data_IF_757908293205
#
_entry.id   IF_757908293205
#
_cell.length_a   1.000
_cell.length_b   1.000
_cell.length_c   1.000
_cell.angle_alpha   90.00
_cell.angle_beta   90.00
_cell.angle_gamma   90.00
#
_symmetry.space_group_name_H-M   'P 1'
#
loop_
_entity.id
_entity.type
_entity.pdbx_description
1 polymer ?
#
# COMPACT_ATOMS: atom_id res chain seq x y z
N UNK A 1 -0.78 -4.70 -20.43
CA UNK A 1 -1.60 -4.67 -21.52
C UNK A 1 -1.84 -6.55 -21.17
N UNK A 2 -0.55 -7.53 -21.47
CA UNK A 2 -1.14 -8.75 -21.73
C UNK A 2 -1.87 -9.52 -20.46
N UNK A 3 -1.29 -9.14 -19.02
CA UNK A 3 -1.86 -9.28 -17.72
C UNK A 3 -3.08 -9.09 -17.49
N UNK A 4 -3.31 -7.65 -17.86
CA UNK A 4 -5.03 -6.90 -17.86
C UNK A 4 -5.95 -7.72 -19.05
N UNK A 5 -5.46 -8.24 -19.76
CA UNK A 5 -6.11 -9.00 -20.74
C UNK A 5 -6.74 -10.24 -20.44
N UNK A 6 -5.32 -10.90 -19.59
CA UNK A 6 -5.34 -12.33 -18.93
C UNK A 6 -6.70 -12.21 -17.57
N UNK A 7 -6.73 -11.27 -17.20
CA UNK A 7 -7.64 -10.70 -15.92
C UNK A 7 -9.28 -10.60 -16.76
N UNK A 8 -9.07 -9.85 -17.74
CA UNK A 8 -10.51 -9.54 -18.17
C UNK A 8 -11.23 -10.96 -19.11
N UNK A 9 -9.97 -11.88 -19.77
CA UNK A 9 -10.42 -13.19 -19.92
C UNK A 9 -11.06 -14.28 -19.22
N UNK A 10 -9.93 -14.17 -17.64
CA UNK A 10 -10.45 -14.72 -16.65
C UNK A 10 -12.28 -14.14 -16.44
N UNK A 11 -12.36 -13.19 -15.54
CA UNK A 11 -13.60 -12.54 -15.62
C UNK A 11 -14.49 -12.95 -16.44
N UNK A 12 -14.04 -13.20 -17.51
CA UNK A 12 -15.25 -13.48 -18.51
C UNK A 12 -16.01 -14.76 -18.40
N UNK A 13 -14.58 -16.01 -18.35
CA UNK A 13 -14.68 -17.09 -17.77
C UNK A 13 -15.55 -17.78 -16.41
N UNK A 14 -15.35 -17.20 -15.64
CA UNK A 14 -15.73 -17.44 -14.56
C UNK A 14 -16.73 -16.44 -14.07
N UNK A 15 -17.48 -15.55 -14.35
CA UNK A 15 -18.23 -14.47 -14.24
C UNK A 15 -19.51 -15.09 -13.85
N UNK A 16 -19.80 -16.48 -14.17
CA UNK A 16 -21.18 -16.83 -13.04
C UNK A 16 -20.63 -17.44 -12.01
N UNK A 17 -19.15 -17.80 -11.45
CA UNK A 17 -19.16 -18.40 -10.38
C UNK A 17 -17.86 -17.38 -9.35
N UNK A 18 -17.52 -17.73 -8.26
CA UNK A 18 -16.95 -17.72 -7.35
C UNK A 18 -15.16 -17.45 -7.84
N UNK A 19 -14.68 -16.13 -7.85
CA UNK A 19 -13.39 -15.82 -8.43
C UNK A 19 -13.05 -15.26 -7.53
N UNK A 20 -11.15 -15.47 -7.49
CA UNK A 20 -10.11 -13.91 -6.93
C UNK A 20 -9.42 -14.06 -7.65
N UNK A 21 -8.54 -12.48 -7.89
CA UNK A 21 -7.58 -12.66 -8.92
C UNK A 21 -7.06 -11.50 -8.15
N UNK A 22 -5.64 -12.01 -8.19
CA UNK A 22 -4.45 -10.63 -7.91
C UNK A 22 -3.52 -10.54 -8.85
N UNK A 23 -3.90 -9.08 -8.93
CA UNK A 23 -2.96 -8.60 -9.98
C UNK A 23 -1.70 -8.07 -9.13
N UNK A 24 -0.65 -8.29 -9.02
CA UNK A 24 0.99 -7.51 -8.87
C UNK A 24 1.11 -7.00 -9.89
N UNK A 25 0.33 -5.88 -10.31
CA UNK A 25 0.73 -4.58 -11.13
C UNK A 25 2.34 -4.24 -11.52
N UNK A 26 3.42 -4.28 -12.17
CA UNK A 26 4.16 -4.00 -12.47
C UNK A 26 4.09 -2.27 -12.43
N UNK A 27 3.48 -1.90 -12.70
CA UNK A 27 3.29 -0.20 -13.09
C UNK A 27 3.13 0.37 -11.52
N UNK A 28 3.01 1.90 -11.35
CA UNK A 28 4.59 2.77 -12.13
C UNK A 28 5.75 2.30 -11.78
N UNK A 29 6.20 0.80 -11.57
CA UNK A 29 7.57 0.84 -11.33
C UNK A 29 8.32 0.91 -12.38
N UNK A 30 9.89 1.35 -12.11
CA UNK A 30 10.22 1.64 -13.63
C UNK A 30 10.87 0.07 -14.14
N UNK A 31 10.93 0.60 -15.52
CA UNK A 31 11.38 -0.48 -16.24
C UNK A 31 13.08 -0.77 -16.38
N UNK A 32 13.33 -1.78 -17.09
CA UNK A 32 14.90 -1.83 -17.71
C UNK A 32 14.97 -1.76 -18.90
N UNK A 33 15.82 -0.62 -19.15
CA UNK A 33 16.38 -0.25 -20.77
C UNK A 33 17.69 -1.13 -20.58
N UNK A 34 17.59 -2.41 -21.37
CA UNK A 34 19.18 -2.65 -21.52
C UNK A 34 19.72 -2.10 -22.70
N UNK A 35 19.76 -1.17 -23.03
CA UNK A 35 20.95 -0.42 -23.97
C UNK A 35 21.38 0.87 -23.35
N UNK A 36 20.40 1.06 -21.96
CA UNK A 36 21.67 1.89 -21.32
C UNK A 36 22.44 1.62 -20.31
N UNK A 37 23.79 2.61 -20.03
CA UNK A 37 24.49 2.25 -18.63
C UNK A 37 23.65 2.11 -17.42
N UNK A 38 22.56 2.78 -16.90
CA UNK A 38 21.67 2.73 -15.86
C UNK A 38 20.41 2.62 -16.52
N UNK A 39 19.89 1.23 -16.11
CA UNK A 39 19.07 0.68 -17.61
C UNK A 39 17.87 1.05 -16.26
N UNK A 40 17.59 1.46 -15.15
CA UNK A 40 16.80 1.40 -14.41
C UNK A 40 15.83 2.73 -14.35
N UNK A 41 15.53 2.92 -15.42
CA UNK A 41 14.44 4.03 -15.89
C UNK A 41 13.05 3.95 -15.36
N UNK A 42 12.36 5.35 -15.66
CA UNK A 42 10.66 5.41 -15.88
C UNK A 42 10.41 5.69 -17.45
N UNK A 43 9.92 4.74 -18.41
CA UNK A 43 9.67 4.74 -19.69
C UNK A 43 8.61 5.21 -20.33
N UNK A 44 8.60 5.53 -21.17
CA UNK A 44 7.31 5.74 -22.19
C UNK A 44 6.54 4.77 -22.30
N UNK A 45 5.34 5.14 -21.83
CA UNK A 45 3.89 4.51 -21.72
C UNK A 45 3.72 3.32 -23.09
N UNK A 46 3.08 2.56 -23.78
CA UNK A 46 2.69 2.34 -24.90
C UNK A 46 1.72 3.02 -25.82
N UNK A 47 0.83 4.20 -24.98
CA UNK A 47 0.25 5.05 -25.64
C UNK A 47 1.16 6.42 -25.23
N UNK A 48 2.22 6.83 -24.88
CA UNK A 48 3.07 7.85 -25.19
C UNK A 48 3.52 8.63 -26.78
N UNK A 49 2.97 9.84 -26.68
CA UNK A 49 3.04 10.59 -27.85
C UNK A 49 4.62 11.27 -27.96
N UNK A 50 5.61 10.70 -27.18
CA UNK A 50 7.17 10.97 -27.23
C UNK A 50 7.81 9.65 -26.58
N UNK A 51 7.74 8.60 -27.65
CA UNK A 51 8.96 7.19 -26.99
C UNK A 51 10.30 7.55 -26.66
N UNK A 52 10.89 8.70 -26.78
CA UNK A 52 12.76 8.67 -26.99
C UNK A 52 12.14 9.56 -25.66
N UNK A 53 10.96 10.11 -24.39
CA UNK A 53 11.50 10.75 -23.74
C UNK A 53 12.26 10.20 -22.71
N UNK A 54 13.25 11.30 -22.47
CA UNK A 54 14.16 10.91 -21.06
C UNK A 54 13.65 11.46 -19.46
N UNK A 55 12.62 12.18 -19.39
CA UNK A 55 12.18 12.37 -18.75
C UNK A 55 11.84 12.03 -17.55
N UNK A 56 12.10 11.42 -16.64
CA UNK A 56 12.14 10.60 -15.29
C UNK A 56 10.66 10.98 -14.62
N UNK A 57 10.64 12.36 -14.47
CA UNK A 57 9.21 12.59 -13.58
C UNK A 57 8.30 12.46 -14.41
N UNK A 58 8.39 13.22 -15.66
CA UNK A 58 7.26 12.96 -16.95
C UNK A 58 6.56 11.72 -17.49
N UNK A 59 7.80 10.58 -17.56
CA UNK A 59 7.67 9.26 -17.68
C UNK A 59 6.73 8.69 -16.58
N UNK A 60 7.29 8.66 -15.34
CA UNK A 60 6.46 8.32 -14.28
C UNK A 60 4.97 8.45 -13.80
N UNK A 61 4.75 10.08 -14.14
CA UNK A 61 3.16 10.68 -14.28
C UNK A 61 2.39 9.73 -15.59
N UNK A 62 3.11 9.77 -16.66
CA UNK A 62 2.63 9.05 -17.68
C UNK A 62 1.96 7.18 -17.63
N UNK A 63 3.08 6.65 -16.23
CA UNK A 63 2.82 5.21 -16.25
C UNK A 63 1.98 5.71 -15.05
N UNK A 64 1.65 6.27 -14.32
CA UNK A 64 0.44 6.69 -13.08
C UNK A 64 -0.49 6.68 -13.76
N UNK A 65 -0.75 7.20 -15.33
CA UNK A 65 -2.22 7.76 -15.70
C UNK A 65 -2.47 6.52 -16.90
N UNK A 66 -1.17 5.78 -17.00
CA UNK A 66 -1.46 4.35 -17.62
C UNK A 66 -2.14 3.39 -16.69
N UNK A 67 -1.15 3.16 -15.64
CA UNK A 67 -1.95 2.55 -15.03
C UNK A 67 -3.54 2.74 -14.14
N UNK A 68 -3.83 3.57 -14.34
CA UNK A 68 -5.07 4.58 -14.50
C UNK A 68 -5.96 3.69 -15.49
N UNK A 69 -5.83 4.11 -16.31
CA UNK A 69 -6.38 3.14 -17.67
C UNK A 69 -6.41 1.79 -17.74
N UNK A 70 -5.47 0.96 -17.47
CA UNK A 70 -5.55 -0.38 -17.24
C UNK A 70 -6.68 -0.34 -16.06
N UNK A 71 -6.49 0.13 -14.55
CA UNK A 71 -7.17 -0.31 -13.63
C UNK A 71 -9.15 0.08 -14.32
N UNK A 72 -9.29 1.08 -15.23
CA UNK A 72 -10.50 1.42 -15.55
C UNK A 72 -10.99 0.45 -16.64
N UNK A 73 -10.75 -0.42 -17.46
CA UNK A 73 -10.59 -1.43 -18.40
C UNK A 73 -11.03 -2.57 -17.64
N UNK A 74 -10.65 -2.82 -16.11
CA UNK A 74 -11.14 -4.10 -15.38
C UNK A 74 -12.53 -3.75 -14.73
N UNK A 75 -12.56 -2.46 -14.65
CA UNK A 75 -13.65 -1.79 -13.50
C UNK A 75 -14.75 -2.04 -14.67
N UNK A 76 -14.78 -1.35 -16.01
CA UNK A 76 -15.66 -1.79 -17.35
C UNK A 76 -16.05 -2.50 -17.10
N UNK A 77 -14.77 -3.83 -17.37
CA UNK A 77 -15.61 -5.25 -17.90
C UNK A 77 -16.04 -5.46 -16.89
N UNK A 78 -15.88 -5.57 -15.51
CA UNK A 78 -16.87 -5.72 -13.80
C UNK A 78 -18.73 -5.33 -14.40
N UNK A 79 -18.47 -3.74 -15.32
CA UNK A 79 -19.90 -3.90 -15.79
C UNK A 79 -20.47 -4.32 -16.81
N UNK A 80 -19.74 -4.38 -17.63
CA UNK A 80 -20.21 -4.93 -18.88
C UNK A 80 -20.44 -6.32 -18.42
N UNK A 81 -20.00 -7.03 -17.78
CA UNK A 81 -20.03 -8.50 -17.18
C UNK A 81 -21.84 -8.67 -16.59
N UNK A 82 -21.99 -7.12 -16.27
CA UNK A 82 -23.09 -7.10 -15.01
C UNK A 82 -22.69 -7.85 -13.66
N UNK A 83 -21.61 -7.67 -12.83
CA UNK A 83 -20.90 -8.28 -12.20
C UNK A 83 -20.74 -7.45 -10.72
N UNK A 84 -20.11 -5.90 -11.65
CA UNK A 84 -19.77 -4.91 -10.30
C UNK A 84 -20.36 -5.13 -9.10
N UNK A 85 -21.75 -5.08 -8.99
CA UNK A 85 -22.18 -5.25 -7.61
C UNK A 85 -21.69 -5.76 -6.75
N UNK A 86 -20.97 -7.23 -7.36
CA UNK A 86 -20.93 -8.50 -6.39
C UNK A 86 -19.27 -8.61 -6.56
N UNK A 87 -18.39 -7.72 -6.94
CA UNK A 87 -17.31 -7.87 -7.38
C UNK A 87 -16.50 -6.78 -6.13
N UNK A 88 -15.95 -7.29 -4.94
CA UNK A 88 -15.41 -6.12 -4.68
C UNK A 88 -13.42 -5.96 -5.08
N UNK A 89 -13.18 -4.43 -5.50
CA UNK A 89 -12.49 -4.25 -6.66
C UNK A 89 -11.26 -3.06 -5.61
N UNK A 90 -10.33 -3.95 -5.06
CA UNK A 90 -9.20 -2.91 -3.99
C UNK A 90 -7.81 -2.81 -4.69
N UNK A 91 -7.71 -1.88 -5.15
CA UNK A 91 -6.19 -1.11 -5.41
C UNK A 91 -5.60 -0.18 -4.31
N UNK A 92 -3.96 -0.75 -4.67
CA UNK A 92 -3.43 -0.48 -3.65
C UNK A 92 -1.63 -0.37 -3.82
N UNK A 93 -0.65 0.53 -3.21
CA UNK A 93 0.34 0.52 -3.67
C UNK A 93 1.27 -0.43 -2.53
N UNK A 94 2.02 -1.00 -3.00
CA UNK A 94 3.03 -2.17 -1.93
C UNK A 94 3.98 -1.47 -1.35
N UNK A 95 3.94 -0.55 -1.67
CA UNK A 95 5.41 0.62 -0.93
C UNK A 95 5.47 2.01 -1.81
N UNK A 96 6.13 3.07 -1.06
CA UNK A 96 6.13 4.86 -1.41
C UNK A 96 6.59 4.59 -2.48
N UNK A 97 6.81 5.84 -3.31
CA UNK A 97 7.14 6.42 -4.80
C UNK A 97 8.62 6.35 -4.81
N UNK A 98 9.79 5.89 -5.89
CA UNK A 98 11.24 6.20 -5.47
C UNK A 98 11.19 7.68 -5.53
N UNK A 99 12.59 7.57 -4.68
CA UNK A 99 13.26 8.68 -3.84
C UNK A 99 13.70 10.14 -5.39
N UNK A 100 13.58 9.63 -5.93
CA UNK A 100 13.77 10.57 -7.66
C UNK A 100 13.01 11.32 -7.82
N UNK A 101 11.55 10.96 -7.66
CA UNK A 101 10.40 11.54 -8.54
C UNK A 101 9.98 12.27 -7.09
N UNK A 102 9.46 13.27 -7.43
CA UNK A 102 8.88 14.34 -6.40
C UNK A 102 7.05 14.92 -7.36
N UNK A 103 6.33 14.75 -5.94
CA UNK A 103 4.80 14.72 -6.32
C UNK A 103 3.98 16.12 -5.62
N UNK A 104 2.87 16.55 -5.56
CA UNK A 104 2.57 17.99 -4.54
C UNK A 104 1.29 16.95 -4.23
N UNK A 105 1.65 17.28 -2.90
CA UNK A 105 0.58 17.36 -2.35
C UNK A 105 -0.17 18.68 -1.54
N UNK A 106 -1.06 19.25 -2.21
CA UNK A 106 -1.54 20.44 -1.78
C UNK A 106 -0.81 21.46 -1.82
N UNK A 107 -0.05 22.09 -1.03
CA UNK A 107 0.99 23.21 -1.49
C UNK A 107 2.71 22.55 -1.15
N UNK A 108 2.72 21.60 -0.51
CA UNK A 108 3.60 20.56 0.13
C UNK A 108 4.02 19.53 -1.28
N UNK A 109 5.36 19.84 -1.69
CA UNK A 109 6.06 19.05 -2.06
C UNK A 109 6.94 17.71 -1.73
N UNK A 110 6.27 16.20 -2.09
CA UNK A 110 6.39 14.93 -1.45
C UNK A 110 7.64 14.00 -2.12
N UNK A 111 9.08 14.22 -1.69
CA UNK A 111 9.69 13.31 -2.38
C UNK A 111 9.70 11.61 -2.34
N UNK A 112 9.93 11.40 -2.87
CA UNK A 112 9.71 9.40 -2.58
C UNK A 112 10.19 8.89 -1.87
N UNK A 113 9.66 8.17 -1.11
CA UNK A 113 10.76 7.42 -0.01
C UNK A 113 10.55 6.01 0.04
N UNK A 114 10.81 5.77 -1.08
CA UNK A 114 10.84 3.98 -0.96
C UNK A 114 12.49 3.81 -0.24
N UNK A 115 11.98 2.49 0.42
CA UNK A 115 12.68 1.59 1.47
C UNK A 115 13.13 2.35 2.21
N UNK A 116 12.20 3.61 2.77
CA UNK A 116 12.34 4.28 3.89
C UNK A 116 11.46 4.42 4.42
N UNK A 117 11.39 4.50 6.35
CA UNK A 117 10.14 4.24 6.97
C UNK A 117 9.06 4.95 7.02
N UNK A 118 9.95 6.58 6.60
CA UNK A 118 8.90 8.14 6.51
C UNK A 118 7.16 7.24 5.89
N UNK A 119 6.75 7.78 5.89
CA UNK A 119 5.22 7.80 5.25
C UNK A 119 4.98 8.06 3.75
N UNK A 120 6.35 8.75 3.26
CA UNK A 120 6.89 8.98 2.43
C UNK A 120 6.98 7.36 1.20
N UNK A 121 7.49 6.69 2.10
CA UNK A 121 7.94 5.23 2.00
C UNK A 121 6.97 3.95 2.46
N UNK A 122 6.33 4.10 3.02
CA UNK A 122 5.02 3.64 4.09
C UNK A 122 3.58 3.42 3.94
N UNK A 123 3.01 4.75 3.89
CA UNK A 123 2.05 5.21 3.47
C UNK A 123 1.48 5.39 2.44
N UNK A 124 0.25 4.07 1.56
CA UNK A 124 0.37 4.13 0.15
C UNK A 124 -1.67 4.44 0.46
N UNK A 125 -1.77 4.58 -1.13
CA UNK A 125 -3.14 4.50 -1.47
C UNK A 125 -3.83 3.17 -0.91
N UNK A 126 -4.69 3.15 -0.70
CA UNK A 126 -5.89 2.36 -0.67
C UNK A 126 -7.45 2.28 -1.45
N UNK A 127 -7.86 2.42 -2.18
CA UNK A 127 -8.92 2.29 -3.04
C UNK A 127 -10.09 1.31 -2.92
N UNK A 128 -11.24 1.12 -3.05
CA UNK A 128 -12.16 0.38 -2.90
C UNK A 128 -13.22 0.88 -4.11
N UNK A 129 -13.74 -0.07 -4.67
CA UNK A 129 -14.80 -0.27 -5.75
C UNK A 129 -15.88 -1.47 -5.02
N UNK A 130 -17.28 -1.10 -5.23
CA UNK A 130 -18.33 -2.37 -5.43
C UNK A 130 -19.39 -1.43 -5.25
N UNK A 131 -19.69 -0.99 -6.60
CA UNK A 131 -21.13 -0.12 -6.51
C UNK A 131 -22.14 -0.82 -5.90
N UNK A 132 -23.21 0.42 -5.26
CA UNK A 132 -24.38 -0.28 -3.95
C UNK A 132 -24.15 -1.02 -2.85
N UNK A 133 -22.61 -1.11 -2.53
CA UNK A 133 -21.66 -1.40 -1.23
C UNK A 133 -21.22 -0.91 -0.56
N UNK A 134 -20.19 0.25 -1.50
CA UNK A 134 -19.05 0.92 -0.88
C UNK A 134 -19.41 2.10 -1.32
N UNK A 135 -19.60 3.36 -0.33
CA UNK A 135 -20.65 4.27 -0.77
C UNK A 135 -19.94 5.04 -1.60
N UNK A 136 -19.91 5.42 -2.82
CA UNK A 136 -19.53 6.58 -3.61
C UNK A 136 -18.81 7.82 -3.09
N UNK A 137 -17.32 8.25 -3.52
CA UNK A 137 -16.76 9.56 -2.91
C UNK A 137 -16.63 9.11 -1.47
N UNK A 138 -16.47 8.47 -0.68
CA UNK A 138 -16.58 8.42 0.64
C UNK A 138 -14.92 8.20 1.42
N UNK A 139 -14.30 9.02 1.79
CA UNK A 139 -12.82 8.82 2.63
C UNK A 139 -12.97 8.37 4.13
N UNK A 140 -12.52 7.15 4.50
CA UNK A 140 -11.88 6.53 5.81
C UNK A 140 -11.19 7.14 5.92
N UNK A 141 -10.86 7.24 7.24
CA UNK A 141 -9.33 7.80 7.86
C UNK A 141 -9.17 6.56 9.09
N UNK A 142 -9.82 5.34 9.05
CA UNK A 142 -9.32 3.79 9.66
C UNK A 142 -7.64 3.67 9.01
N UNK A 143 -6.92 3.08 10.11
CA UNK A 143 -5.80 2.60 9.84
C UNK A 143 -6.19 1.34 8.92
N UNK A 144 -5.61 1.10 8.13
CA UNK A 144 -5.50 -0.12 7.79
C UNK A 144 -3.82 -0.54 7.51
N UNK A 145 -3.41 -1.72 7.46
CA UNK A 145 -2.18 -2.38 6.89
C UNK A 145 -2.43 -3.74 6.14
N UNK A 146 -1.09 -4.22 5.45
CA UNK A 146 -1.21 -4.90 4.61
C UNK A 146 -1.91 -6.79 5.26
N UNK A 147 -2.03 -7.20 6.70
CA UNK A 147 -1.79 -8.10 7.36
C UNK A 147 -3.74 -7.79 7.34
N UNK A 148 -4.42 -7.05 6.96
CA UNK A 148 -6.15 -6.90 6.83
C UNK A 148 -6.52 -7.28 5.86
N UNK A 149 -5.73 -7.42 4.67
CA UNK A 149 -6.73 -8.06 3.46
C UNK A 149 -6.95 -9.29 3.47
N UNK A 150 -6.57 -10.43 4.18
CA UNK A 150 -6.39 -11.50 4.02
C UNK A 150 -7.70 -11.77 5.28
N UNK A 151 -7.94 -11.43 6.00
CA UNK A 151 -9.06 -11.46 6.99
C UNK A 151 -10.35 -10.93 6.28
N UNK A 152 -10.23 -9.69 5.74
CA UNK A 152 -10.86 -8.80 4.78
C UNK A 152 -11.80 -9.40 3.05
N UNK A 153 -10.89 -10.42 3.15
CA UNK A 153 -11.42 -11.11 1.86
C UNK A 153 -12.21 -12.38 2.33
N UNK A 154 -11.71 -13.22 3.46
CA UNK A 154 -12.40 -13.94 4.08
C UNK A 154 -13.55 -13.38 4.20
N UNK A 155 -14.16 -12.53 4.74
CA UNK A 155 -15.37 -11.74 5.28
C UNK A 155 -15.98 -11.93 4.41
N UNK A 156 -15.26 -10.95 3.09
CA UNK A 156 -16.19 -10.87 2.02
C UNK A 156 -16.30 -11.89 0.86
N UNK A 157 -16.11 -12.96 1.12
CA UNK A 157 -15.89 -14.06 0.23
C UNK A 157 -16.94 -15.14 1.50
N UNK A 158 -17.11 -14.98 2.97
CA UNK A 158 -17.96 -15.80 3.73
C UNK A 158 -17.06 -16.95 4.07
N UNK A 159 -16.03 -17.26 3.38
CA UNK A 159 -15.07 -18.19 3.95
C UNK A 159 -14.42 -17.69 5.80
N UNK A 160 -14.32 -19.01 6.31
CA UNK A 160 -13.56 -18.89 7.79
C UNK A 160 -11.95 -17.91 7.36
N UNK A 161 -11.61 -17.00 8.30
CA UNK A 161 -10.45 -16.04 8.36
C UNK A 161 -9.56 -17.11 8.83
N UNK A 162 -8.57 -17.31 8.19
CA UNK A 162 -7.44 -18.07 8.69
C UNK A 162 -7.13 -17.76 10.25
N UNK A 163 -6.89 -18.96 11.44
CA UNK A 163 -6.24 -18.22 12.47
C UNK A 163 -4.71 -19.22 13.12
N UNK A 164 -4.00 -18.51 13.37
CA UNK A 164 -4.09 -17.07 14.18
C UNK A 164 -3.43 -16.45 13.50
N UNK A 165 -4.23 -14.74 13.28
CA UNK A 165 -4.14 -13.95 12.33
C UNK A 165 -3.66 -12.62 12.93
N UNK A 166 -2.92 -11.58 12.77
CA UNK A 166 -2.57 -10.16 13.48
C UNK A 166 -3.50 -9.50 12.32
N UNK A 167 -4.20 -9.70 11.46
CA UNK A 167 -4.59 -9.19 10.51
C UNK A 167 -6.22 -8.56 11.18
N UNK A 168 -7.09 -7.76 11.13
CA UNK A 168 -8.52 -7.03 11.32
C UNK A 168 -8.97 -6.58 9.97
N UNK A 169 -10.09 -7.43 9.50
CA UNK A 169 -10.77 -7.05 8.84
C UNK A 169 -11.45 -4.93 8.67
N UNK A 170 -11.14 -5.04 7.73
CA UNK A 170 -11.40 -3.65 7.38
C UNK A 170 -12.92 -3.54 6.42
N UNK A 171 -13.67 -4.57 5.63
CA UNK A 171 -14.31 -4.52 5.15
C UNK A 171 -15.68 -3.84 5.81
N UNK A 172 -16.14 -3.98 7.12
CA UNK A 172 -17.26 -2.98 7.76
C UNK A 172 -17.12 -1.60 7.25
N UNK A 173 -15.50 -1.14 7.47
CA UNK A 173 -15.27 0.17 6.74
C UNK A 173 -15.42 0.70 5.44
N UNK A 174 -15.38 -0.37 4.32
CA UNK A 174 -16.14 -0.20 3.40
C UNK A 174 -17.45 -0.20 3.33
N UNK A 175 -17.89 -0.58 3.75
CA UNK A 175 -19.19 -0.81 4.03
C UNK A 175 -19.94 0.33 4.44
N UNK A 176 -19.38 1.56 5.10
CA UNK A 176 -19.85 2.49 5.72
C UNK A 176 -20.04 2.39 7.53
N UNK A 177 -19.85 1.31 7.83
CA UNK A 177 -20.11 0.97 9.29
C UNK A 177 -18.52 1.07 10.18
N UNK A 178 -19.14 1.13 11.74
CA UNK A 178 -17.65 1.32 12.83
C UNK A 178 -16.86 0.12 12.22
N UNK A 179 -17.17 -1.31 12.30
CA UNK A 179 -16.27 -2.19 12.84
C UNK A 179 -15.19 -2.47 13.60
N UNK A 180 -14.46 -3.22 13.66
CA UNK A 180 -13.54 -2.90 14.80
C UNK A 180 -12.46 -2.56 14.31
N UNK A 181 -12.02 -0.84 14.22
CA UNK A 181 -10.63 -0.71 13.41
C UNK A 181 -9.24 -0.69 14.88
N UNK A 182 -8.07 -0.39 14.04
CA UNK A 182 -6.83 -0.74 14.48
C UNK A 182 -6.97 1.04 15.22
N UNK A 183 -6.60 0.63 16.59
CA UNK A 183 -6.17 2.39 16.78
C UNK A 183 -4.41 2.57 17.14
N UNK A 184 -3.98 1.35 16.62
CA UNK A 184 -2.29 1.58 15.81
C UNK A 184 -2.09 0.29 15.06
N UNK A 185 -1.20 0.86 14.24
CA UNK A 185 -0.49 -0.11 13.44
C UNK A 185 1.45 0.06 13.88
N UNK A 186 1.92 -1.72 13.45
CA UNK A 186 3.04 -1.50 13.93
C UNK A 186 3.77 -1.84 12.52
N UNK A 187 4.88 -1.31 12.26
CA UNK A 187 5.76 -1.61 11.20
C UNK A 187 7.35 -1.93 11.52
N UNK A 188 7.56 -3.12 10.76
CA UNK A 188 8.90 -3.40 10.73
C UNK A 188 9.56 -3.38 9.03
N UNK A 189 10.49 -2.51 8.93
CA UNK A 189 11.31 -2.05 7.43
C UNK A 189 12.79 -2.56 7.47
N UNK A 190 13.20 -3.54 6.90
CA UNK A 190 14.12 -3.13 6.32
C UNK A 190 14.93 -3.67 5.51
N UNK A 191 14.85 -2.75 4.09
CA UNK A 191 14.98 -2.24 2.72
C UNK A 191 15.99 -3.42 2.28
N UNK A 192 17.23 -3.02 3.25
CA UNK A 192 18.67 -3.55 2.71
C UNK A 192 19.23 -4.86 3.89
N UNK A 193 18.91 -6.09 3.94
CA UNK A 193 19.25 -6.64 4.67
C UNK A 193 21.10 -6.67 4.79
N UNK A 194 22.06 -6.47 5.65
CA UNK A 194 22.93 -6.41 5.69
C UNK A 194 24.12 -4.86 4.86
N UNK A 195 23.13 -4.25 4.68
CA UNK A 195 23.65 -3.18 4.20
C UNK A 195 22.87 -2.03 5.08
N UNK A 196 21.90 -1.83 5.53
CA UNK A 196 21.17 -0.88 6.33
C UNK A 196 20.69 -1.43 7.95
N UNK A 197 20.50 -0.43 8.65
CA UNK A 197 20.02 -1.20 10.02
C UNK A 197 18.43 -1.39 9.40
N UNK A 198 17.86 -2.12 10.48
CA UNK A 198 16.17 -2.14 10.52
C UNK A 198 15.68 -0.94 11.05
N UNK A 199 14.10 -0.72 10.37
CA UNK A 199 13.83 0.25 11.16
C UNK A 199 12.41 -0.26 11.92
N UNK A 200 11.82 0.20 12.93
CA UNK A 200 10.51 -0.02 13.52
C UNK A 200 9.99 1.23 13.92
N UNK A 201 8.88 1.22 13.97
CA UNK A 201 7.65 2.70 14.51
C UNK A 201 6.04 1.72 14.73
N UNK A 202 5.35 2.51 15.59
CA UNK A 202 4.42 2.41 16.26
C UNK A 202 3.71 3.02 15.34
N UNK A 203 2.67 3.74 15.35
CA UNK A 203 1.65 4.87 14.86
C UNK A 203 0.11 4.51 15.34
N UNK A 204 -0.35 5.76 15.38
CA UNK A 204 -2.06 5.74 15.21
C UNK A 204 -2.60 6.99 14.06
N UNK A 205 -3.10 7.50 13.74
CA UNK A 205 -3.66 8.27 12.86
C UNK A 205 -2.99 9.68 12.65
N UNK A 206 -2.89 9.98 13.57
CA UNK A 206 -1.56 11.65 13.70
C UNK A 206 -0.41 11.01 14.24
N UNK A 207 -0.01 10.29 15.10
CA UNK A 207 1.34 10.44 16.12
C UNK A 207 1.63 9.15 15.19
N UNK A 208 3.37 9.09 15.44
CA UNK A 208 4.09 8.36 14.96
C UNK A 208 5.46 8.20 15.56
N UNK A 209 5.89 6.72 16.16
CA UNK A 209 6.79 6.75 17.34
C UNK A 209 7.91 5.96 16.81
N UNK A 210 9.01 6.40 16.47
CA UNK A 210 10.13 5.39 16.06
C UNK A 210 11.00 4.50 17.05
N UNK A 211 11.38 3.56 16.78
CA UNK A 211 11.90 2.57 17.96
C UNK A 211 13.47 3.30 18.46
N UNK A 212 13.96 4.10 17.67
CA UNK A 212 14.99 5.10 18.14
C UNK A 212 14.42 6.35 19.04
N UNK A 213 13.32 5.99 19.53
CA UNK A 213 12.62 7.33 20.48
C UNK A 213 12.24 8.66 19.87
N UNK A 214 11.90 9.30 18.34
CA UNK A 214 11.61 10.34 18.11
C UNK A 214 10.33 10.05 17.80
N UNK A 215 9.35 10.96 18.07
CA UNK A 215 7.75 11.03 18.35
C UNK A 215 7.86 12.21 16.88
N UNK A 216 6.61 12.04 16.29
CA UNK A 216 6.47 12.63 15.05
C UNK A 216 4.59 12.89 14.94
N UNK A 217 4.99 14.12 15.01
CA UNK A 217 3.12 14.34 14.40
C UNK A 217 3.30 14.27 12.66
N UNK A 218 2.78 13.59 11.91
CA UNK A 218 2.86 13.19 11.23
C UNK A 218 1.97 14.22 10.11
N UNK A 219 0.81 14.41 10.83
CA UNK A 219 -1.13 15.25 10.74
C UNK A 219 0.32 15.97 9.95
N UNK A 220 0.92 17.15 10.78
CA UNK A 220 1.24 18.17 11.01
C UNK A 220 2.87 18.64 10.49
N UNK A 221 3.28 17.51 9.97
CA UNK A 221 5.37 17.43 9.84
C UNK A 221 4.79 16.11 8.89
N UNK A 222 4.32 16.56 7.72
CA UNK A 222 3.98 15.38 6.40
C UNK A 222 5.73 14.82 6.42
N UNK A 223 6.86 15.50 6.36
CA UNK A 223 7.74 15.30 6.16
C UNK A 223 8.81 14.58 7.11
N UNK A 224 8.34 14.32 7.85
CA UNK A 224 9.09 13.98 9.58
C UNK A 224 10.34 14.73 10.16
N UNK A 225 10.41 15.79 10.16
CA UNK A 225 11.60 16.16 10.23
C UNK A 225 11.34 16.93 11.42
N UNK A 226 11.02 16.94 12.07
CA UNK A 226 10.19 17.62 13.44
C UNK A 226 9.91 17.06 14.79
N UNK A 227 11.13 16.46 15.45
CA UNK A 227 10.63 15.36 15.96
C UNK A 227 9.80 16.31 17.57
N UNK A 228 9.19 15.51 18.18
CA UNK A 228 8.10 16.47 19.10
C UNK A 228 8.24 15.57 20.91
N UNK A 229 8.94 17.34 21.49
CA UNK A 229 9.86 16.72 22.77
C UNK A 229 8.72 16.85 23.92
N UNK A 230 8.10 17.71 23.67
CA UNK A 230 6.99 18.30 24.57
C UNK A 230 6.68 17.47 25.75
N UNK A 231 6.10 18.06 26.45
CA UNK A 231 5.80 17.31 27.87
C UNK A 231 4.28 16.71 27.96
N UNK A 232 3.43 17.68 26.73
CA UNK A 232 1.97 17.41 26.50
C UNK A 232 1.87 16.10 25.67
N UNK A 233 3.41 15.60 25.10
CA UNK A 233 3.32 14.39 24.59
C UNK A 233 3.55 13.12 24.79
N UNK A 234 3.61 13.11 26.24
CA UNK A 234 4.11 11.77 27.06
C UNK A 234 3.02 11.07 26.83
N UNK A 235 1.70 11.14 27.26
CA UNK A 235 0.73 10.39 27.27
C UNK A 235 0.49 9.21 25.41
N UNK A 236 0.83 10.17 24.91
CA UNK A 236 0.97 9.43 23.18
C UNK A 236 2.10 8.66 23.16
N UNK A 237 3.22 9.18 23.74
CA UNK A 237 4.43 8.23 23.80
C UNK A 237 4.51 6.93 24.07
N UNK A 238 3.83 7.20 25.59
CA UNK A 238 3.54 5.75 26.28
C UNK A 238 2.32 5.01 25.86
N UNK A 239 1.56 5.35 25.09
CA UNK A 239 0.68 4.72 24.20
C UNK A 239 1.27 3.88 23.20
N UNK A 240 2.37 4.41 22.25
CA UNK A 240 2.84 4.10 21.36
C UNK A 240 3.78 3.25 21.18
N UNK A 241 4.70 3.47 22.43
CA UNK A 241 5.87 2.59 23.44
C UNK A 241 5.59 1.35 23.57
N UNK A 242 4.15 1.40 24.11
CA UNK A 242 3.57 0.17 24.96
C UNK A 242 2.57 -0.50 23.67
N UNK A 243 2.83 -0.59 22.39
CA UNK A 243 2.61 -0.94 20.81
C UNK A 243 3.63 -1.54 20.78
N UNK A 244 5.24 -0.56 20.74
CA UNK A 244 6.43 -1.22 20.31
C UNK A 244 7.03 -2.47 20.96
N UNK A 245 6.45 -2.14 22.36
CA UNK A 245 7.33 -3.05 23.33
C UNK A 245 6.29 -4.48 22.97
N UNK A 246 5.32 -4.38 22.48
CA UNK A 246 4.51 -5.72 22.10
C UNK A 246 5.05 -6.50 20.90
N UNK A 247 5.81 -5.82 20.59
CA UNK A 247 6.49 -6.45 18.75
C UNK A 247 7.56 -6.34 19.28
N UNK A 248 8.41 -7.76 18.04
CA UNK A 248 9.79 -8.00 18.22
C UNK A 248 11.05 -6.98 18.34
N UNK A 249 12.15 -6.91 18.87
CA UNK A 249 13.23 -5.78 19.04
C UNK A 249 14.13 -6.13 17.67
N UNK A 250 14.38 -4.86 17.22
CA UNK A 250 15.05 -4.64 16.19
C UNK A 250 16.35 -5.90 16.18
N UNK A 251 16.21 -6.40 14.61
CA UNK A 251 17.17 -8.06 14.76
C UNK A 251 16.89 -9.07 15.45
N UNK A 252 15.71 -8.82 15.65
CA UNK A 252 15.04 -10.35 16.18
C UNK A 252 14.18 -10.52 14.67
N UNK A 253 15.07 -11.67 14.21
CA UNK A 253 14.49 -12.59 13.26
C UNK A 253 12.86 -13.07 13.77
N UNK A 254 11.90 -12.59 12.56
CA UNK A 254 10.79 -13.12 13.24
C UNK A 254 10.60 -14.86 12.15
N UNK A 255 11.14 -14.60 11.39
CA UNK A 255 11.00 -15.90 10.62
C UNK A 255 12.13 -17.18 11.15
N UNK A 256 11.41 -18.53 11.59
CA UNK A 256 12.72 -18.95 12.21
C UNK A 256 12.90 -20.19 10.36
N UNK A 257 14.20 -19.31 10.26
CA UNK A 257 14.12 -19.68 8.54
C UNK A 257 15.02 -21.44 8.66
N UNK A 258 14.90 -22.15 9.79
CA UNK A 258 15.26 -23.48 9.81
C UNK A 258 14.18 -24.09 9.15
N UNK A 259 12.94 -23.62 9.37
CA UNK A 259 11.44 -24.11 8.53
C UNK A 259 11.32 -24.48 7.30
N UNK A 260 12.32 -23.71 6.30
CA UNK A 260 12.29 -23.36 4.67
C UNK A 260 13.69 -24.59 4.35
N UNK A 261 14.49 -25.07 5.15
CA UNK A 261 15.60 -25.78 4.77
C UNK A 261 15.50 -27.59 5.22
N UNK A 262 14.10 -27.66 4.75
CA UNK A 262 13.85 -29.15 4.89
C UNK A 262 13.21 -29.31 3.16
N UNK A 263 13.96 -30.74 2.78
CA UNK A 263 13.86 -30.99 1.35
C UNK A 263 12.60 -31.44 1.21
#
# INVERSE_FOLDING_TARGET
DVYSQFLIDRMEEYKDDPFFLYYPMALPHWGHDATKEEPRQFIPTPDSTDRNNENQQENFADMVAYMDTVIGRIVDKTVELGIAERTLILVTGDNGTFSGIKSNMGDKVIVGGKGKPTDAGTHVALIAYQPGTVPAGSVSKTLVEFSDFVPTVAEATGVAPLSPTDGRSFLPQLHGKKGTPRDTIFVYSWAHPGKSRPHRFARDERWKLYGDGRLIDVKNDVLEKSPVTSVEAIPIREKLQAALDRMPAEGQTLMNFDLIKKP
#
